data_IF_140459017606
#
_entry.id   IF_140459017606
#
_cell.length_a   1.000
_cell.length_b   1.000
_cell.length_c   1.000
_cell.angle_alpha   90.00
_cell.angle_beta   90.00
_cell.angle_gamma   90.00
#
_symmetry.space_group_name_H-M   'P 1'
#
loop_
_entity.id
_entity.type
_entity.pdbx_description
1 polymer ?
#
# COMPACT_ATOMS: atom_id res chain seq x y z
N UNK A 1 24.70 -7.68 -32.81
CA UNK A 1 24.77 -8.14 -30.87
C UNK A 1 23.79 -8.41 -30.66
N UNK A 2 24.02 -9.80 -30.53
CA UNK A 2 22.99 -10.77 -29.84
C UNK A 2 22.64 -10.41 -28.45
N UNK A 3 21.36 -10.46 -27.78
CA UNK A 3 21.21 -10.44 -26.49
C UNK A 3 21.40 -11.63 -26.01
N UNK A 4 22.16 -11.81 -25.37
CA UNK A 4 22.32 -13.68 -24.17
C UNK A 4 20.99 -13.18 -23.53
N UNK A 5 20.10 -14.64 -23.98
CA UNK A 5 19.03 -14.99 -23.12
C UNK A 5 19.47 -14.61 -21.51
N UNK A 6 18.83 -13.64 -20.66
CA UNK A 6 19.18 -13.78 -19.15
C UNK A 6 17.93 -14.63 -18.91
N UNK A 7 18.24 -16.00 -18.03
CA UNK A 7 17.65 -16.56 -17.30
C UNK A 7 16.84 -15.55 -16.32
N UNK A 8 15.10 -16.16 -16.36
CA UNK A 8 14.02 -15.44 -15.54
C UNK A 8 14.94 -15.32 -13.70
N UNK A 9 15.71 -16.09 -13.27
CA UNK A 9 16.21 -15.50 -11.55
C UNK A 9 16.77 -13.98 -12.27
N UNK A 10 17.53 -14.09 -13.51
CA UNK A 10 18.60 -12.72 -13.30
C UNK A 10 17.33 -11.41 -13.35
N UNK A 11 16.81 -11.60 -14.54
CA UNK A 11 16.05 -10.82 -15.21
C UNK A 11 14.96 -9.65 -13.40
N UNK A 12 14.63 -11.06 -12.88
CA UNK A 12 13.67 -10.48 -12.03
C UNK A 12 14.55 -9.94 -10.61
N UNK A 13 16.22 -10.42 -10.02
CA UNK A 13 16.97 -9.58 -9.66
C UNK A 13 17.63 -8.46 -10.47
N UNK A 14 17.57 -8.19 -11.38
CA UNK A 14 17.81 -6.82 -12.16
C UNK A 14 16.70 -6.25 -11.54
N UNK A 15 15.45 -6.18 -11.86
CA UNK A 15 14.41 -5.69 -11.62
C UNK A 15 14.03 -5.17 -9.88
N UNK A 16 14.25 -6.16 -9.89
CA UNK A 16 14.73 -6.26 -8.12
C UNK A 16 15.74 -4.59 -7.13
N UNK A 17 16.64 -4.78 -8.33
CA UNK A 17 17.78 -3.88 -7.87
C UNK A 17 17.54 -2.88 -8.48
N UNK A 18 16.80 -2.52 -9.44
CA UNK A 18 16.17 -0.94 -10.00
C UNK A 18 15.26 -0.96 -9.05
N UNK A 19 14.46 -1.53 -8.12
CA UNK A 19 13.44 -1.18 -7.46
C UNK A 19 12.09 -1.09 -7.89
N UNK A 20 12.03 -1.65 -9.48
CA UNK A 20 10.68 -2.07 -10.18
C UNK A 20 10.14 -3.09 -9.22
N UNK A 21 10.31 -4.29 -8.86
CA UNK A 21 9.95 -4.91 -8.09
C UNK A 21 10.31 -4.84 -6.40
N UNK A 22 9.48 -5.11 -5.68
CA UNK A 22 9.67 -5.55 -3.97
C UNK A 22 8.65 -6.39 -3.82
N UNK A 23 9.56 -7.41 -2.79
CA UNK A 23 9.11 -8.41 -1.88
C UNK A 23 8.09 -7.86 -0.93
N UNK A 24 6.77 -8.70 -0.67
CA UNK A 24 5.77 -8.39 0.25
C UNK A 24 6.57 -8.80 1.48
N UNK A 25 7.33 -9.14 2.13
CA UNK A 25 8.19 -9.51 3.18
C UNK A 25 9.19 -7.92 3.32
N UNK A 26 9.22 -7.37 2.41
CA UNK A 26 9.91 -6.06 2.39
C UNK A 26 9.31 -5.26 3.29
N UNK A 27 7.83 -4.86 2.50
CA UNK A 27 6.98 -3.94 2.77
C UNK A 27 6.23 -3.86 3.92
N UNK A 28 6.13 -2.79 4.22
CA UNK A 28 5.52 -1.94 5.93
C UNK A 28 3.86 -2.23 5.94
N UNK A 29 3.98 -3.25 7.09
CA UNK A 29 2.81 -3.67 7.40
C UNK A 29 1.81 -2.31 8.12
N UNK A 30 1.01 -1.93 7.35
CA UNK A 30 0.38 -0.48 8.23
C UNK A 30 -0.30 -1.00 9.04
N UNK A 31 -1.01 -2.31 9.45
CA UNK A 31 -1.92 -2.44 10.53
C UNK A 31 -1.12 -2.90 11.69
N UNK A 32 0.65 -3.12 11.55
CA UNK A 32 1.47 -3.36 12.89
C UNK A 32 1.70 -2.44 13.45
N UNK A 33 2.23 -2.64 15.05
CA UNK A 33 2.33 -1.18 15.62
C UNK A 33 3.54 -0.75 15.27
N UNK A 34 3.58 0.79 15.90
CA UNK A 34 4.46 1.80 15.09
C UNK A 34 6.08 1.47 15.93
N UNK A 35 6.70 0.49 16.78
CA UNK A 35 7.58 -0.07 16.97
C UNK A 35 8.66 -1.06 15.57
N UNK A 36 7.51 -1.60 15.26
CA UNK A 36 7.46 -3.10 13.93
C UNK A 36 7.87 -2.12 13.09
N UNK A 37 6.55 -0.88 12.59
CA UNK A 37 7.11 -0.16 11.41
C UNK A 37 8.38 1.09 11.15
N UNK A 38 9.04 1.30 12.96
CA UNK A 38 10.36 2.12 12.57
C UNK A 38 11.45 0.97 12.37
N UNK A 39 11.38 -0.28 13.30
CA UNK A 39 12.22 -1.30 12.80
C UNK A 39 12.35 -1.76 11.89
N UNK A 40 11.12 -1.66 10.82
CA UNK A 40 11.07 -2.28 9.17
C UNK A 40 11.90 -0.90 8.66
N UNK A 41 11.42 0.01 9.04
CA UNK A 41 11.89 1.26 8.09
C UNK A 41 13.84 1.47 8.30
N UNK A 42 14.36 0.65 9.58
CA UNK A 42 15.63 0.69 9.54
C UNK A 42 16.18 -0.41 9.09
N UNK A 43 15.63 -1.45 8.84
CA UNK A 43 16.05 -2.60 7.95
C UNK A 43 15.57 -2.21 6.91
N UNK A 44 14.79 -1.43 6.31
CA UNK A 44 15.03 -1.29 5.08
C UNK A 44 16.43 -0.69 4.16
N UNK A 45 16.61 0.47 5.17
CA UNK A 45 17.95 1.52 5.05
C UNK A 45 19.60 0.72 4.91
N UNK A 46 18.72 -0.69 5.53
CA UNK A 46 20.32 -1.70 5.32
C UNK A 46 19.49 -2.37 4.47
N UNK A 47 19.91 -1.78 2.98
CA UNK A 47 20.28 -2.46 1.48
C UNK A 47 20.12 -3.93 2.12
N UNK A 48 19.09 -4.44 2.28
CA UNK A 48 18.47 -5.95 2.44
C UNK A 48 18.44 -7.17 1.38
N UNK A 49 20.02 -7.27 0.78
CA UNK A 49 20.61 -8.37 0.24
C UNK A 49 20.11 -10.04 0.55
N UNK A 50 18.99 -9.71 1.14
CA UNK A 50 17.82 -10.55 1.25
C UNK A 50 17.68 -11.80 -0.88
N UNK A 51 18.33 -12.97 -0.74
CA UNK A 51 17.76 -13.24 -2.01
C UNK A 51 16.35 -13.65 -2.37
N UNK A 52 15.71 -13.50 -3.26
CA UNK A 52 14.41 -13.93 -3.84
C UNK A 52 13.91 -15.01 -3.32
N UNK A 53 13.49 -15.50 -1.96
CA UNK A 53 13.06 -16.54 -1.69
C UNK A 53 11.54 -17.12 -2.36
N UNK A 54 11.90 -18.64 -3.12
CA UNK A 54 11.37 -18.76 -4.18
C UNK A 54 9.51 -18.74 -3.43
N UNK A 55 8.72 -18.53 -2.42
CA UNK A 55 7.67 -18.55 -1.89
C UNK A 55 6.89 -16.73 -1.62
N UNK A 56 8.13 -15.99 -1.69
CA UNK A 56 7.65 -14.50 -1.52
C UNK A 56 6.99 -14.16 -2.50
N UNK A 57 5.91 -13.39 -2.20
CA UNK A 57 5.31 -12.47 -3.26
C UNK A 57 5.78 -11.82 -3.77
N UNK A 58 6.22 -11.21 -5.31
CA UNK A 58 6.77 -10.24 -6.30
C UNK A 58 5.74 -9.03 -6.27
N UNK A 59 6.10 -8.31 -6.04
CA UNK A 59 5.17 -6.64 -5.84
C UNK A 59 5.42 -6.31 -6.80
N UNK A 60 5.25 -6.14 -7.98
CA UNK A 60 5.65 -4.69 -9.87
C UNK A 60 4.85 -3.67 -9.37
N UNK A 61 5.75 -2.46 -8.66
CA UNK A 61 5.64 -1.20 -8.87
C UNK A 61 4.80 -0.69 -9.83
N UNK A 62 5.08 -1.06 -11.07
CA UNK A 62 4.33 -0.25 -12.30
C UNK A 62 2.51 -1.09 -12.63
N UNK A 63 2.87 -2.22 -11.61
CA UNK A 63 1.39 -2.71 -12.00
C UNK A 63 0.65 -2.21 -10.89
N UNK A 64 0.88 -2.02 -9.43
CA UNK A 64 0.22 -1.03 -8.19
C UNK A 64 -0.16 -0.36 -8.71
N UNK A 65 1.22 0.73 -9.08
CA UNK A 65 0.97 2.42 -9.66
C UNK A 65 -0.29 2.35 -10.34
N UNK A 66 -0.12 1.46 -12.01
CA UNK A 66 -1.48 1.82 -12.69
C UNK A 66 -2.50 0.92 -12.21
N UNK A 67 -2.87 -0.07 -11.67
CA UNK A 67 -3.91 -0.30 -10.58
C UNK A 67 -4.60 0.69 -9.70
N UNK A 68 -4.05 1.59 -9.13
CA UNK A 68 -3.82 2.99 -8.35
C UNK A 68 -4.66 3.77 -9.05
N UNK A 69 -3.85 4.03 -10.26
CA UNK A 69 -4.85 5.04 -11.11
C UNK A 69 -6.07 4.70 -11.73
N UNK A 70 -6.50 3.29 -12.03
CA UNK A 70 -7.35 2.95 -12.44
C UNK A 70 -8.57 3.43 -11.22
N UNK A 71 -8.17 3.08 -9.72
CA UNK A 71 -9.26 3.06 -8.80
C UNK A 71 -9.63 4.72 -8.54
N UNK A 72 -8.28 5.69 -8.84
CA UNK A 72 -8.56 6.68 -8.27
C UNK A 72 -9.20 7.50 -9.22
N UNK A 73 -9.49 7.29 -10.53
CA UNK A 73 -9.91 7.72 -11.71
C UNK A 73 -11.58 7.16 -11.24
N UNK A 74 -11.97 5.82 -10.94
CA UNK A 74 -13.33 5.34 -10.78
C UNK A 74 -13.51 6.30 -9.55
N UNK A 75 -13.06 6.68 -8.34
CA UNK A 75 -13.37 7.55 -6.97
C UNK A 75 -13.90 9.15 -7.17
N UNK A 76 -12.60 9.60 -8.74
CA UNK A 76 -13.05 10.99 -9.03
C UNK A 76 -14.00 11.15 -9.67
N UNK A 77 -14.84 10.43 -10.37
CA UNK A 77 -15.89 10.11 -10.94
C UNK A 77 -16.99 10.37 -9.78
N UNK A 78 -16.62 9.78 -8.75
CA UNK A 78 -17.66 10.17 -7.69
C UNK A 78 -17.31 11.45 -6.34
N UNK A 79 -17.20 12.32 -7.20
CA UNK A 79 -16.70 14.05 -6.68
C UNK A 79 -15.65 14.10 -5.53
N UNK A 80 -14.64 12.97 -5.86
CA UNK A 80 -13.67 13.22 -4.84
C UNK A 80 -12.23 13.65 -5.60
N UNK A 81 -11.75 14.61 -5.31
CA UNK A 81 -10.53 15.44 -5.78
C UNK A 81 -9.19 15.41 -5.65
N UNK A 82 -8.75 15.21 -4.25
CA UNK A 82 -7.71 14.93 -3.73
C UNK A 82 -7.72 14.04 -2.77
N UNK A 83 -8.67 13.58 -1.77
CA UNK A 83 -8.21 12.82 -0.88
C UNK A 83 -9.73 11.90 -0.85
N UNK A 84 -10.06 10.96 -0.74
CA UNK A 84 -11.02 10.05 -0.58
C UNK A 84 -11.05 8.76 0.84
N UNK A 85 -11.89 8.50 1.28
CA UNK A 85 -11.70 8.15 2.47
C UNK A 85 -12.98 6.72 2.19
N UNK A 86 -12.37 5.70 2.62
CA UNK A 86 -13.07 3.95 2.10
C UNK A 86 -12.81 3.22 2.78
N UNK A 87 -13.76 2.40 2.88
CA UNK A 87 -13.59 1.45 3.73
C UNK A 87 -12.66 0.33 3.23
N UNK A 88 -11.81 -0.63 4.51
CA UNK A 88 -11.45 -1.70 3.45
C UNK A 88 -11.97 -2.98 2.66
N UNK A 89 -13.23 -2.79 3.20
CA UNK A 89 -13.54 -3.53 2.23
C UNK A 89 -14.14 -3.25 1.25
N UNK A 90 -14.44 -1.77 0.89
CA UNK A 90 -14.53 -0.80 -0.69
C UNK A 90 -13.26 -1.21 -1.22
N UNK A 91 -11.95 -1.35 -0.53
CA UNK A 91 -11.03 -1.00 -1.03
C UNK A 91 -10.36 -2.93 -1.97
N UNK A 92 -10.64 -3.30 -0.79
CA UNK A 92 -10.60 -4.99 -1.38
C UNK A 92 -11.29 -5.25 -2.50
N UNK A 93 -12.05 -5.10 -2.80
CA UNK A 93 -13.05 -4.96 -3.64
C UNK A 93 -12.60 -4.75 -5.26
N UNK A 94 -11.67 -3.59 -4.91
CA UNK A 94 -10.87 -3.08 -6.57
C UNK A 94 -9.94 -4.54 -6.87
N UNK A 95 -9.32 -5.56 -6.53
CA UNK A 95 -8.56 -6.49 -6.11
C UNK A 95 -9.34 -7.36 -6.33
N UNK A 96 -8.86 -8.36 -7.15
CA UNK A 96 -9.36 -9.90 -7.65
C UNK A 96 -8.91 -11.08 -6.51
N UNK A 97 -7.85 -10.61 -5.57
CA UNK A 97 -6.53 -11.33 -4.33
C UNK A 97 -6.54 -10.68 -3.16
N UNK A 98 -7.00 -11.10 -1.80
CA UNK A 98 -6.82 -10.85 -0.27
C UNK A 98 -5.33 -10.23 -0.45
N UNK A 99 -4.41 -11.03 -1.08
CA UNK A 99 -3.23 -10.95 -0.61
C UNK A 99 -2.36 -9.59 -1.63
N UNK A 100 -3.31 -9.53 -3.18
CA UNK A 100 -2.70 -8.54 -4.09
C UNK A 100 -3.34 -7.35 -3.32
N UNK A 101 -4.79 -7.24 -2.70
CA UNK A 101 -5.01 -5.91 -2.01
C UNK A 101 -4.26 -5.92 -0.64
N UNK A 102 -3.61 -6.53 -0.24
CA UNK A 102 -2.49 -6.20 0.92
C UNK A 102 -1.58 -5.61 0.54
N UNK A 103 -1.33 -6.69 -0.18
CA UNK A 103 0.50 -6.12 -1.07
C UNK A 103 0.35 -4.47 -1.49
N UNK A 104 -0.62 -4.01 -2.30
CA UNK A 104 -0.58 -2.91 -2.89
C UNK A 104 -1.35 -1.67 -1.53
N UNK A 105 -1.96 -2.18 -0.48
CA UNK A 105 -1.93 -1.22 0.56
C UNK A 105 -0.70 -0.79 1.24
N UNK A 106 -0.06 -1.93 1.78
CA UNK A 106 1.43 -1.95 2.34
C UNK A 106 2.12 -0.85 1.28
N UNK A 107 2.40 -1.03 -0.16
CA UNK A 107 3.11 -0.24 -1.31
C UNK A 107 2.75 1.57 -1.01
N UNK A 108 1.52 1.26 -0.61
CA UNK A 108 0.94 2.52 -0.80
C UNK A 108 0.82 3.34 0.21
N UNK A 109 0.73 2.91 1.44
CA UNK A 109 0.92 3.17 2.73
C UNK A 109 2.53 3.87 2.83
N UNK A 110 3.26 2.72 2.30
CA UNK A 110 5.22 2.93 2.46
C UNK A 110 5.12 4.32 1.34
N UNK A 111 4.64 4.17 0.27
CA UNK A 111 4.71 5.53 -0.48
C UNK A 111 3.76 6.95 0.06
N UNK A 112 3.09 6.92 0.92
CA UNK A 112 2.20 8.12 1.36
C UNK A 112 1.32 8.31 0.43
N UNK A 113 0.64 7.92 -0.57
CA UNK A 113 -0.42 7.52 -1.19
C UNK A 113 -1.72 7.13 -0.11
N UNK A 114 -1.50 6.02 0.62
CA UNK A 114 -2.56 5.85 1.24
C UNK A 114 -2.53 5.70 2.58
N UNK A 115 -3.26 5.95 3.44
CA UNK A 115 -3.22 6.00 5.34
C UNK A 115 -4.52 4.89 5.51
N UNK A 116 -3.36 4.16 6.41
CA UNK A 116 -4.80 3.10 7.46
C UNK A 116 -4.94 3.52 8.58
N UNK A 117 -6.06 3.84 8.95
CA UNK A 117 -6.64 4.05 10.41
C UNK A 117 -7.45 3.09 10.74
N UNK A 118 -7.13 2.20 11.31
CA UNK A 118 -7.43 1.62 12.58
C UNK A 118 -7.67 1.89 14.02
N UNK A 119 -9.71 2.77 14.37
CA UNK A 119 -9.61 3.27 15.81
C UNK A 119 -10.24 2.05 16.82
N UNK A 120 -9.30 1.64 17.06
CA UNK A 120 -9.61 1.20 18.82
C UNK A 120 -10.63 2.29 19.96
N UNK A 121 -11.76 1.25 19.78
CA UNK A 121 -12.63 1.95 20.89
C UNK A 121 -12.20 3.21 21.94
N UNK A 122 -10.96 3.13 22.67
CA UNK A 122 -10.23 4.06 23.04
C UNK A 122 -9.12 4.62 22.90
N UNK A 123 -9.23 4.85 21.62
CA UNK A 123 -7.87 5.67 21.08
C UNK A 123 -8.34 6.90 20.48
N UNK A 124 -8.31 7.94 21.71
CA UNK A 124 -8.61 9.55 21.09
C UNK A 124 -7.67 9.89 19.50
N UNK A 125 -8.25 10.31 18.48
CA UNK A 125 -7.87 10.46 17.17
C UNK A 125 -7.67 11.82 17.04
N UNK A 126 -6.69 12.21 16.94
CA UNK A 126 -6.24 14.06 16.98
C UNK A 126 -5.88 13.90 15.12
N UNK A 127 -7.56 14.24 15.12
CA UNK A 127 -7.77 14.89 13.64
C UNK A 127 -7.97 16.71 13.42
N UNK A 128 -6.65 16.91 12.83
CA UNK A 128 -6.78 18.45 12.12
C UNK A 128 -7.31 18.37 11.20
N UNK A 129 -8.47 19.07 10.99
CA UNK A 129 -9.43 20.10 9.83
C UNK A 129 -10.22 18.92 9.59
N UNK A 130 -11.44 19.68 9.24
CA UNK A 130 -13.06 20.10 8.45
C UNK A 130 -13.42 18.49 8.17
N UNK A 131 -12.76 17.25 8.62
CA UNK A 131 -13.15 15.64 8.22
C UNK A 131 -14.18 15.14 9.42
N UNK A 132 -14.19 15.74 10.58
CA UNK A 132 -14.42 15.22 11.53
C UNK A 132 -16.29 14.53 11.52
N UNK A 133 -16.66 15.21 10.89
CA UNK A 133 -18.36 14.83 11.38
C UNK A 133 -18.45 13.69 10.34
N UNK A 134 -17.63 13.61 9.01
CA UNK A 134 -17.60 12.41 7.66
C UNK A 134 -16.97 11.18 9.19
N UNK A 135 -15.94 11.49 9.50
CA UNK A 135 -15.48 10.67 9.71
C UNK A 135 -15.88 9.86 11.17
N UNK A 136 -16.31 10.86 12.01
CA UNK A 136 -17.30 10.46 13.07
C UNK A 136 -18.39 9.64 13.03
N UNK A 137 -19.39 10.19 11.61
CA UNK A 137 -20.38 9.08 10.75
C UNK A 137 -20.02 7.64 10.56
N UNK A 138 -18.91 7.69 9.48
CA UNK A 138 -18.14 6.41 9.14
C UNK A 138 -17.69 5.70 10.00
N UNK A 139 -16.97 6.09 11.22
CA UNK A 139 -16.01 5.35 12.71
C UNK A 139 -17.08 4.91 13.52
N UNK A 140 -18.47 5.33 13.63
CA UNK A 140 -19.96 5.02 14.40
C UNK A 140 -20.12 3.54 13.64
N UNK A 141 -19.80 3.18 12.13
CA UNK A 141 -19.92 2.47 11.68
C UNK A 141 -19.15 0.65 11.45
N UNK A 142 -17.67 1.81 11.32
CA UNK A 142 -16.84 0.76 10.19
C UNK A 142 -15.49 0.97 11.40
N UNK A 143 -15.02 0.16 12.17
CA UNK A 143 -13.37 0.68 12.35
C UNK A 143 -12.35 0.68 11.86
N UNK A 144 -12.44 0.43 10.68
CA UNK A 144 -11.43 -0.26 9.61
C UNK A 144 -11.69 0.63 8.17
N UNK A 145 -10.64 1.77 8.61
CA UNK A 145 -10.98 2.92 7.31
C UNK A 145 -8.96 3.10 6.49
N UNK A 146 -9.69 3.61 5.28
CA UNK A 146 -8.25 4.02 4.66
C UNK A 146 -8.48 5.13 3.81
N UNK A 147 -7.87 6.01 3.90
CA UNK A 147 -7.62 7.86 3.05
C UNK A 147 -6.44 7.39 2.53
N UNK A 148 -7.13 7.48 1.55
CA UNK A 148 -6.15 7.30 -0.41
C UNK A 148 -6.24 8.80 -0.94
N UNK A 149 -4.89 9.34 -0.76
CA UNK A 149 -4.32 10.42 -1.61
C UNK A 149 -4.54 10.28 -2.97
N UNK A 150 -5.54 10.86 -4.04
CA UNK A 150 -5.93 10.65 -5.08
C UNK A 150 -5.03 11.38 -6.49
N UNK A 151 -4.02 12.21 -5.28
CA UNK A 151 -2.95 12.87 -6.36
C UNK A 151 -1.85 13.45 -6.24
N UNK A 152 -1.28 13.09 -7.28
CA UNK A 152 0.36 13.13 -6.85
C UNK A 152 0.95 13.84 -8.28
#
# INVERSE_FOLDING_TARGET
GGITPLCLPQVLEEMRADGDILLKSELIVPTAGGLYQLVKRVSQMAISRRPIVQEDILVFRSLVEERFEDIATQLRGSHWTSTCVITTTKFNSFFYGREDAHAALCYLTQRGKARYLAIRKEDPVEVHDFLFHFLWLCFSEFPHVLILKLGG
#
